data_IF_794182002376
#
_entry.id   IF_794182002376
#
_cell.length_a   1.000
_cell.length_b   1.000
_cell.length_c   1.000
_cell.angle_alpha   90.00
_cell.angle_beta   90.00
_cell.angle_gamma   90.00
#
_symmetry.space_group_name_H-M   'P 1'
#
loop_
_entity.id
_entity.type
_entity.pdbx_description
1 polymer ?
#
# COMPACT_ATOMS: atom_id res chain seq x y z
N UNK A 1 -18.20 -3.91 -26.61
CA UNK A 1 -18.60 -3.08 -25.16
C UNK A 1 -17.45 -3.87 -24.09
N UNK A 2 -16.55 -2.99 -23.64
CA UNK A 2 -16.15 -3.61 -22.46
C UNK A 2 -16.35 -3.00 -21.15
N UNK A 3 -17.53 -3.77 -20.54
CA UNK A 3 -18.47 -2.89 -19.54
C UNK A 3 -17.84 -3.67 -18.42
N UNK A 4 -17.14 -2.20 -17.41
CA UNK A 4 -16.52 -2.23 -15.98
C UNK A 4 -17.79 -1.56 -15.24
N UNK A 5 -18.05 -2.69 -13.87
CA UNK A 5 -19.46 -2.46 -13.33
C UNK A 5 -18.77 -2.39 -12.06
N UNK A 6 -17.47 -2.24 -11.66
CA UNK A 6 -17.10 -2.16 -10.74
C UNK A 6 -15.35 -1.68 -10.20
N UNK A 7 -14.44 -1.22 -9.87
CA UNK A 7 -13.07 -0.37 -9.53
C UNK A 7 -13.00 -0.71 -7.89
N UNK A 8 -11.89 -2.23 -8.13
CA UNK A 8 -11.06 -2.33 -6.84
C UNK A 8 -9.85 -1.34 -6.64
N UNK A 9 -9.72 -1.00 -5.66
CA UNK A 9 -8.02 -0.51 -5.52
C UNK A 9 -7.30 -0.72 -4.27
N UNK A 10 -6.40 -0.60 -5.00
CA UNK A 10 -5.31 -1.04 -3.67
C UNK A 10 -5.32 0.56 -3.05
N UNK A 11 -4.33 0.52 -1.97
CA UNK A 11 -4.47 1.56 -0.89
C UNK A 11 -3.33 3.01 -0.67
N UNK A 12 -1.92 1.65 -0.22
CA UNK A 12 -0.92 2.76 -0.29
C UNK A 12 -0.09 2.53 -1.73
N UNK A 13 0.46 3.15 -2.31
CA UNK A 13 1.22 4.24 -3.18
C UNK A 13 0.29 4.01 -4.58
N UNK A 14 -0.75 3.72 -4.28
CA UNK A 14 -2.22 4.05 -4.86
C UNK A 14 -3.22 5.23 -5.03
N UNK A 15 -4.02 5.08 -3.79
CA UNK A 15 -4.75 5.79 -3.33
C UNK A 15 -4.35 6.91 -2.32
N UNK A 16 -3.20 6.56 -1.41
CA UNK A 16 -2.48 7.41 -0.43
C UNK A 16 -0.95 7.19 -0.42
N UNK A 17 -0.22 7.94 0.28
CA UNK A 17 1.10 8.30 0.57
C UNK A 17 1.12 8.90 2.04
N UNK A 18 2.32 8.37 2.89
CA UNK A 18 2.71 9.03 3.70
C UNK A 18 2.67 10.77 3.15
N UNK A 19 1.74 11.43 4.01
CA UNK A 19 1.87 13.17 4.46
C UNK A 19 3.21 13.79 4.55
N UNK A 20 4.42 12.78 5.20
CA UNK A 20 6.19 13.60 5.43
C UNK A 20 6.24 12.42 5.00
N UNK A 21 7.94 12.91 4.72
CA UNK A 21 8.96 11.89 4.28
C UNK A 21 9.67 10.92 5.70
N UNK A 22 9.38 9.85 5.10
CA UNK A 22 10.24 8.78 6.16
C UNK A 22 11.25 9.18 7.15
N UNK A 23 12.10 9.37 6.31
CA UNK A 23 13.07 10.14 6.53
C UNK A 23 13.15 10.76 7.66
N UNK A 24 12.47 11.94 7.88
CA UNK A 24 12.32 12.60 8.59
C UNK A 24 11.53 12.12 9.99
N UNK A 25 10.85 11.01 10.06
CA UNK A 25 10.32 10.32 10.87
C UNK A 25 11.84 9.58 11.55
N UNK A 26 12.19 8.79 10.76
CA UNK A 26 13.51 8.08 10.97
C UNK A 26 14.72 9.02 12.06
N UNK A 27 14.45 10.06 11.77
CA UNK A 27 15.73 11.14 12.51
C UNK A 27 15.17 11.78 13.76
N UNK A 28 13.19 11.72 13.62
CA UNK A 28 12.82 12.63 14.63
C UNK A 28 12.63 11.35 16.03
N UNK A 29 12.30 9.81 15.27
CA UNK A 29 12.50 8.73 16.36
C UNK A 29 14.39 8.87 17.25
N UNK A 30 14.97 9.06 16.45
CA UNK A 30 16.37 9.14 17.79
C UNK A 30 16.10 10.53 18.44
N UNK A 31 15.82 12.09 17.80
CA UNK A 31 15.74 12.75 18.73
C UNK A 31 15.00 12.46 19.83
N UNK A 32 13.88 11.82 19.42
CA UNK A 32 12.85 11.47 20.96
C UNK A 32 13.64 10.38 22.11
N UNK A 33 14.30 9.58 21.65
CA UNK A 33 14.81 8.90 22.95
C UNK A 33 16.67 9.52 23.36
N UNK A 34 16.76 10.89 22.44
CA UNK A 34 17.80 11.62 23.22
C UNK A 34 19.38 10.98 22.42
N UNK A 35 19.48 10.32 20.95
CA UNK A 35 20.35 9.60 20.22
C UNK A 35 20.83 10.04 19.04
N UNK A 36 22.24 10.34 18.90
CA UNK A 36 22.46 11.14 17.73
C UNK A 36 22.55 9.88 16.94
N UNK A 37 21.57 10.51 15.71
CA UNK A 37 21.71 9.98 14.12
C UNK A 37 22.72 8.51 13.76
N UNK A 38 22.24 7.44 13.47
CA UNK A 38 23.17 6.44 12.81
C UNK A 38 22.86 5.62 11.83
N UNK A 39 23.65 5.79 10.75
CA UNK A 39 23.09 4.92 9.67
C UNK A 39 21.76 6.21 8.92
N UNK A 40 21.65 5.36 7.46
CA UNK A 40 20.80 6.04 6.93
C UNK A 40 19.77 5.10 6.60
N UNK A 41 18.19 5.62 6.54
CA UNK A 41 16.60 5.32 6.90
C UNK A 41 16.98 3.57 5.71
N UNK A 42 17.54 3.71 4.48
CA UNK A 42 17.50 3.26 3.35
C UNK A 42 18.33 1.67 3.87
N UNK A 43 19.58 2.12 5.00
CA UNK A 43 20.38 0.64 5.61
C UNK A 43 19.30 0.32 6.59
N UNK A 44 17.86 0.94 6.77
CA UNK A 44 17.33 0.20 7.85
C UNK A 44 16.14 -0.89 7.01
N UNK A 45 15.85 -0.44 5.91
CA UNK A 45 15.03 -1.09 4.62
C UNK A 45 15.87 -2.13 4.32
N UNK A 46 17.11 -2.36 4.11
CA UNK A 46 17.97 -3.34 3.52
C UNK A 46 18.18 -4.09 4.54
N UNK A 47 18.36 -3.89 5.88
CA UNK A 47 18.35 -4.75 7.06
C UNK A 47 17.22 -5.47 7.47
N UNK A 48 16.02 -5.04 6.93
CA UNK A 48 15.11 -5.89 7.55
C UNK A 48 14.88 -7.27 6.44
N UNK A 49 14.55 -8.78 7.05
CA UNK A 49 14.29 -9.63 6.44
C UNK A 49 12.61 -10.04 5.96
N UNK A 50 12.53 -10.67 5.16
CA UNK A 50 10.99 -10.76 4.60
C UNK A 50 10.00 -9.61 4.89
N UNK A 51 8.56 -9.77 4.78
CA UNK A 51 7.71 -9.05 5.08
C UNK A 51 7.16 -8.70 6.85
N UNK A 52 7.00 -7.24 6.55
CA UNK A 52 6.89 -7.12 8.05
C UNK A 52 5.78 -8.05 8.68
N UNK A 53 6.22 -8.06 10.27
CA UNK A 53 5.06 -9.09 10.91
C UNK A 53 4.14 -7.70 11.33
N UNK A 54 2.88 -8.26 10.78
CA UNK A 54 1.97 -7.24 11.52
C UNK A 54 1.50 -6.70 12.95
N UNK A 55 1.41 -8.07 13.51
CA UNK A 55 1.48 -7.98 15.17
C UNK A 55 2.70 -7.66 15.60
N UNK A 56 3.80 -7.71 15.49
CA UNK A 56 4.75 -7.15 16.00
C UNK A 56 5.60 -6.39 15.27
N UNK A 57 5.47 -5.11 14.95
CA UNK A 57 6.11 -3.89 14.32
C UNK A 57 6.99 -3.65 14.97
N UNK A 58 7.43 -3.41 16.25
CA UNK A 58 8.10 -3.29 16.90
C UNK A 58 9.13 -3.90 17.17
N UNK A 59 9.20 -5.30 17.21
CA UNK A 59 10.29 -6.40 17.03
C UNK A 59 10.68 -6.20 15.61
N UNK A 60 10.01 -6.42 14.71
CA UNK A 60 10.17 -6.01 13.34
C UNK A 60 11.43 -4.93 12.54
N UNK A 61 10.89 -4.03 12.83
CA UNK A 61 11.91 -2.80 12.95
C UNK A 61 13.02 -2.72 13.80
N UNK A 62 12.77 -3.01 15.31
CA UNK A 62 13.71 -3.71 16.41
C UNK A 62 15.49 -4.57 15.78
N UNK A 63 14.59 -5.22 15.22
CA UNK A 63 15.55 -6.41 14.48
C UNK A 63 16.51 -5.77 13.73
N UNK A 64 16.06 -4.92 12.53
CA UNK A 64 16.79 -4.40 11.83
C UNK A 64 17.75 -3.02 12.15
N UNK A 65 16.87 -2.20 12.84
CA UNK A 65 17.93 -1.52 13.95
C UNK A 65 18.89 -1.64 14.69
N UNK A 66 18.69 -3.01 15.13
CA UNK A 66 19.78 -3.74 15.74
C UNK A 66 20.81 -3.77 15.08
N UNK A 67 20.76 -4.48 13.71
CA UNK A 67 21.80 -4.66 12.52
C UNK A 67 22.08 -3.68 11.94
N UNK A 68 21.71 -2.34 12.15
CA UNK A 68 22.16 -1.09 11.77
C UNK A 68 23.30 -0.47 12.89
N UNK A 69 22.86 -0.62 14.25
CA UNK A 69 23.23 -0.43 15.05
C UNK A 69 24.45 -1.02 15.44
N UNK A 70 24.56 -2.68 14.95
CA UNK A 70 25.81 -3.54 15.09
C UNK A 70 27.01 -2.56 14.30
N UNK A 71 26.46 -2.53 12.76
CA UNK A 71 27.48 -1.82 11.86
C UNK A 71 28.13 -0.34 11.80
N UNK A 72 27.88 0.53 12.91
CA UNK A 72 27.77 1.68 13.12
C UNK A 72 28.87 1.26 15.24
N UNK A 73 28.98 0.45 15.24
CA UNK A 73 29.71 0.17 16.72
C UNK A 73 28.48 0.61 17.37
N UNK A 74 27.05 0.70 17.54
CA UNK A 74 26.20 1.51 18.60
C UNK A 74 25.64 0.23 19.45
N UNK A 75 26.48 0.04 20.34
CA UNK A 75 26.21 -1.01 21.48
C UNK A 75 25.47 0.04 22.44
N UNK A 76 25.55 1.20 22.93
CA UNK A 76 24.75 1.89 23.69
C UNK A 76 23.31 2.26 23.97
N UNK A 77 22.94 1.46 22.28
CA UNK A 77 21.12 2.34 21.91
C UNK A 77 20.61 0.93 22.14
N UNK A 78 19.16 0.93 23.08
CA UNK A 78 18.29 0.03 22.97
C UNK A 78 17.43 -0.25 21.29
N UNK A 79 18.00 -1.06 20.39
CA UNK A 79 17.35 -1.24 19.48
C UNK A 79 15.58 -0.99 19.29
N UNK A 80 14.82 -1.68 20.33
CA UNK A 80 12.95 -2.06 20.46
C UNK A 80 12.87 -0.18 21.11
N UNK A 81 13.25 0.27 21.83
CA UNK A 81 13.25 1.82 22.55
C UNK A 81 13.43 2.44 20.94
N UNK A 82 14.44 2.47 20.50
CA UNK A 82 14.29 3.07 18.96
C UNK A 82 12.98 2.69 18.20
N UNK A 83 12.80 1.45 17.87
CA UNK A 83 11.58 0.94 17.41
C UNK A 83 10.53 1.38 17.78
N UNK A 84 10.65 1.62 19.07
CA UNK A 84 8.72 2.26 19.58
C UNK A 84 8.76 3.26 19.25
N UNK A 85 9.38 4.32 19.78
CA UNK A 85 9.79 5.66 19.29
C UNK A 85 9.49 5.77 17.28
N UNK A 86 10.10 4.98 16.90
CA UNK A 86 10.20 5.26 15.39
C UNK A 86 8.70 4.73 14.78
N UNK A 87 7.79 3.58 15.97
CA UNK A 87 6.73 3.42 14.87
C UNK A 87 5.69 4.31 15.02
N UNK A 88 5.91 5.20 16.60
CA UNK A 88 4.86 6.05 17.07
C UNK A 88 5.35 7.67 16.04
N UNK A 89 6.31 7.76 15.38
CA UNK A 89 6.85 8.92 14.38
C UNK A 89 6.29 8.46 13.14
N UNK A 90 5.96 7.26 12.87
CA UNK A 90 5.53 6.79 11.42
C UNK A 90 4.31 6.76 11.77
N UNK A 91 3.15 6.40 12.96
CA UNK A 91 2.13 6.04 13.16
C UNK A 91 1.58 8.25 13.04
N UNK A 92 2.47 8.95 13.41
CA UNK A 92 2.23 10.35 13.74
C UNK A 92 2.08 11.28 12.02
N UNK A 93 2.32 10.44 11.27
CA UNK A 93 3.13 11.47 9.90
C UNK A 93 1.71 11.70 9.12
N UNK A 94 0.54 10.51 9.64
CA UNK A 94 -0.86 11.06 8.50
C UNK A 94 -0.57 10.75 7.08
N UNK A 95 -1.73 10.30 6.73
CA UNK A 95 -1.67 10.25 5.32
C UNK A 95 -2.13 11.28 3.93
N UNK A 96 -1.68 11.31 3.37
CA UNK A 96 -2.77 12.32 1.60
C UNK A 96 -2.87 11.43 0.57
N UNK A 97 -3.85 12.05 -0.15
CA UNK A 97 -3.89 11.54 -0.97
C UNK A 97 -2.89 12.01 -2.31
N UNK A 98 -2.62 11.10 -3.36
CA UNK A 98 -1.74 10.65 -4.13
C UNK A 98 -2.27 11.87 -4.82
N UNK A 99 -1.48 12.59 -5.54
CA UNK A 99 -2.25 13.78 -6.68
C UNK A 99 -3.25 13.00 -7.63
N UNK A 100 -4.06 13.36 -7.66
CA UNK A 100 -5.07 13.08 -9.12
C UNK A 100 -6.15 11.58 -8.14
N UNK A 101 -5.88 11.23 -7.07
CA UNK A 101 -6.14 10.08 -6.81
C UNK A 101 -8.00 10.47 -6.28
N UNK A 102 -8.08 11.51 -5.85
CA UNK A 102 -9.32 12.00 -5.13
C UNK A 102 -10.38 11.98 -6.27
N UNK A 103 -9.83 12.59 -7.19
CA UNK A 103 -10.27 12.67 -8.66
C UNK A 103 -11.17 11.49 -9.19
N UNK A 104 -9.36 10.65 -9.33
CA UNK A 104 -9.51 9.47 -9.70
C UNK A 104 -10.81 8.46 -8.89
N UNK A 105 -11.22 8.26 -7.57
CA UNK A 105 -12.15 7.96 -6.93
C UNK A 105 -13.45 8.49 -7.32
N UNK A 106 -13.94 9.66 -7.30
CA UNK A 106 -15.44 9.97 -7.74
C UNK A 106 -15.36 10.06 -9.47
N UNK A 107 -14.67 9.44 -9.60
CA UNK A 107 -14.81 8.76 -11.35
C UNK A 107 -15.67 7.50 -10.90
N UNK A 108 -14.64 6.59 -10.57
CA UNK A 108 -15.04 5.37 -10.61
C UNK A 108 -16.24 4.93 -9.57
N UNK A 109 -16.06 6.21 -8.38
CA UNK A 109 -18.04 6.11 -7.79
C UNK A 109 -18.73 5.99 -8.50
N UNK A 110 -19.01 7.42 -9.26
CA UNK A 110 -19.88 7.97 -10.85
C UNK A 110 -19.92 6.44 -11.58
N UNK A 111 -19.14 6.27 -11.60
CA UNK A 111 -19.30 5.04 -12.31
C UNK A 111 -19.68 3.83 -12.09
N UNK A 112 -19.42 3.26 -11.35
CA UNK A 112 -19.91 2.16 -10.61
C UNK A 112 -19.70 1.57 -9.24
N UNK A 113 -19.65 0.19 -8.49
CA UNK A 113 -19.56 0.02 -7.55
C UNK A 113 -18.10 0.13 -7.23
N UNK A 114 -17.62 0.54 -5.93
CA UNK A 114 -16.20 0.67 -5.67
C UNK A 114 -15.89 0.14 -4.48
N UNK A 115 -14.64 -0.25 -4.10
CA UNK A 115 -14.03 -0.98 -3.12
C UNK A 115 -12.21 -0.79 -2.70
N UNK A 116 -12.08 -1.14 -1.76
CA UNK A 116 -10.19 -1.40 -1.43
C UNK A 116 -10.05 -2.28 -0.84
N UNK A 117 -8.50 -2.98 -1.60
CA UNK A 117 -7.97 -4.17 -1.29
C UNK A 117 -6.63 -3.71 -0.53
N UNK A 118 -6.58 -3.58 0.41
CA UNK A 118 -4.86 -3.46 1.05
C UNK A 118 -4.25 -4.99 1.95
N UNK A 119 -2.85 -4.85 1.54
CA UNK A 119 -2.25 -5.92 1.97
C UNK A 119 -1.97 -5.60 3.40
N UNK A 120 -2.01 -4.13 4.15
CA UNK A 120 -1.92 -4.14 5.56
C UNK A 120 -2.89 -4.53 6.33
N UNK A 121 -2.52 -4.78 7.61
CA UNK A 121 -3.72 -5.49 8.49
C UNK A 121 -4.73 -4.44 8.72
N UNK A 122 -5.80 -4.82 9.45
CA UNK A 122 -6.94 -4.08 10.18
C UNK A 122 -6.50 -2.54 10.83
N UNK A 123 -5.87 -2.96 11.88
CA UNK A 123 -5.86 -1.87 12.96
C UNK A 123 -4.84 -0.85 12.28
N UNK A 124 -4.05 -1.48 11.91
CA UNK A 124 -2.99 -0.14 10.93
C UNK A 124 -3.20 0.71 9.79
N UNK A 125 -4.47 -0.21 8.77
CA UNK A 125 -4.91 0.32 7.54
C UNK A 125 -6.28 1.18 7.82
N UNK A 126 -7.13 0.53 8.68
CA UNK A 126 -8.35 1.51 8.78
C UNK A 126 -8.12 3.24 9.72
N UNK A 127 -6.82 3.57 10.23
CA UNK A 127 -6.73 4.67 10.63
C UNK A 127 -6.53 5.24 9.18
N UNK A 128 -5.89 4.93 8.20
CA UNK A 128 -5.54 5.41 7.02
C UNK A 128 -6.95 5.53 5.90
N UNK A 129 -7.59 4.78 6.12
CA UNK A 129 -9.02 4.69 5.30
C UNK A 129 -9.85 5.87 6.23
N UNK A 130 -10.05 6.05 7.73
CA UNK A 130 -10.85 6.90 8.22
C UNK A 130 -10.27 8.37 7.90
N UNK A 131 -8.95 8.65 7.99
CA UNK A 131 -8.29 9.82 7.86
C UNK A 131 -8.56 10.50 6.79
N UNK A 132 -8.47 9.50 5.38
CA UNK A 132 -9.34 9.82 4.53
C UNK A 132 -10.63 10.04 3.41
N UNK A 133 -11.29 9.77 4.90
CA UNK A 133 -13.02 9.64 4.64
C UNK A 133 -13.44 8.34 3.50
N UNK A 134 -12.48 7.44 2.87
CA UNK A 134 -12.50 6.55 2.32
C UNK A 134 -14.03 5.75 2.23
N UNK A 135 -14.22 5.03 3.76
CA UNK A 135 -15.04 4.16 4.26
C UNK A 135 -16.42 4.82 3.91
N UNK A 136 -16.65 6.19 3.86
CA UNK A 136 -17.92 6.74 3.59
C UNK A 136 -17.94 6.88 1.61
N UNK A 137 -16.61 6.24 1.45
CA UNK A 137 -17.21 6.98 -0.07
C UNK A 137 -16.82 5.46 -1.35
N UNK A 138 -16.75 4.18 -0.61
CA UNK A 138 -16.65 2.69 -0.97
C UNK A 138 -17.42 2.05 -0.86
N UNK A 139 -18.11 1.38 -1.31
CA UNK A 139 -18.74 -0.10 -0.73
C UNK A 139 -18.64 -1.19 0.24
N UNK A 140 -16.65 -1.57 0.18
CA UNK A 140 -16.20 -2.23 0.29
C UNK A 140 -14.88 -1.96 0.57
N UNK A 141 -14.12 -2.31 2.63
CA UNK A 141 -12.67 -2.01 2.20
C UNK A 141 -11.96 -3.54 3.08
N UNK A 142 -11.20 -4.05 2.15
CA UNK A 142 -10.53 -5.69 2.46
C UNK A 142 -9.56 -5.35 2.78
N UNK A 143 -9.39 -5.76 4.23
CA UNK A 143 -7.90 -5.41 4.59
C UNK A 143 -7.44 -7.01 4.81
N UNK A 144 -6.67 -7.57 3.69
CA UNK A 144 -6.02 -8.89 3.36
C UNK A 144 -4.50 -9.24 4.18
N UNK A 145 -4.48 -8.15 5.10
CA UNK A 145 -3.39 -8.61 5.91
C UNK A 145 -4.26 -9.39 7.15
N UNK A 146 -5.18 -9.66 7.45
CA UNK A 146 -6.02 -10.56 8.27
C UNK A 146 -6.73 -11.66 7.43
N UNK A 147 -5.95 -11.91 6.31
CA UNK A 147 -6.10 -12.95 5.82
C UNK A 147 -5.41 -13.97 5.77
N UNK A 148 -5.99 -15.49 5.82
CA UNK A 148 -4.33 -16.35 5.72
C UNK A 148 -3.84 -16.41 4.82
N UNK A 149 -4.00 -15.79 3.60
CA UNK A 149 -3.42 -15.06 2.19
C UNK A 149 -3.85 -14.08 1.67
N UNK A 150 -2.93 -13.53 1.95
CA UNK A 150 -2.79 -11.81 1.37
C UNK A 150 -2.40 -11.79 0.00
N UNK A 151 -2.99 -10.96 -0.94
CA UNK A 151 -2.40 -10.27 -2.36
C UNK A 151 -0.94 -10.86 -2.46
N UNK A 152 -0.62 -11.75 -3.49
CA UNK A 152 -1.23 -11.81 -4.82
C UNK A 152 -2.10 -13.02 -4.78
N UNK A 153 -2.98 -13.53 -3.40
CA UNK A 153 -3.65 -14.43 -3.82
C UNK A 153 -5.03 -14.11 -3.70
N UNK A 154 -6.02 -14.87 -4.84
CA UNK A 154 -7.17 -14.26 -5.27
C UNK A 154 -8.19 -14.17 -4.18
N UNK A 155 -8.15 -14.92 -2.66
CA UNK A 155 -9.32 -14.85 -1.68
C UNK A 155 -9.37 -13.66 -1.40
N UNK A 156 -8.95 -12.56 -0.79
CA UNK A 156 -9.50 -11.11 -0.88
C UNK A 156 -10.34 -10.47 -1.95
N UNK A 157 -9.47 -10.83 -3.57
CA UNK A 157 -10.62 -10.32 -4.54
C UNK A 157 -11.85 -10.79 -4.74
N UNK A 158 -11.75 -12.13 -4.07
CA UNK A 158 -12.99 -12.97 -4.23
C UNK A 158 -13.66 -12.48 -3.22
N UNK A 159 -13.67 -11.92 -1.90
CA UNK A 159 -14.07 -11.49 -1.19
C UNK A 159 -14.40 -9.77 -1.06
N UNK A 160 -14.63 -9.14 -1.79
CA UNK A 160 -14.39 -7.81 -2.03
C UNK A 160 -15.54 -8.43 -3.50
N UNK A 161 -15.41 -9.06 -4.61
CA UNK A 161 -16.27 -9.45 -5.16
C UNK A 161 -17.77 -9.98 -4.73
N UNK A 162 -17.32 -10.87 -4.13
CA UNK A 162 -18.87 -11.33 -3.13
C UNK A 162 -19.72 -10.26 -2.23
N UNK A 163 -18.91 -9.39 -1.84
CA UNK A 163 -19.41 -8.25 -1.32
C UNK A 163 -19.97 -6.91 -1.80
N UNK A 164 -19.72 -7.08 -3.45
CA UNK A 164 -19.91 -5.87 -4.53
C UNK A 164 -21.00 -6.62 -4.89
N UNK A 165 -21.50 -8.40 -4.88
CA UNK A 165 -21.73 -8.81 -6.19
C UNK A 165 -21.54 -8.41 -7.35
N UNK A 166 -20.69 -8.31 -7.47
CA UNK A 166 -20.21 -7.73 -9.37
C UNK A 166 -19.21 -9.49 -9.59
N UNK A 167 -18.98 -9.62 -11.25
CA UNK A 167 -18.47 -10.54 -11.61
C UNK A 167 -16.52 -9.92 -12.20
N UNK A 168 -16.22 -10.98 -11.80
CA UNK A 168 -14.79 -10.84 -11.27
C UNK A 168 -13.98 -10.34 -13.37
N UNK A 169 -14.41 -10.89 -14.40
CA UNK A 169 -14.73 -10.35 -15.80
C UNK A 169 -14.61 -8.59 -15.51
N UNK A 170 -15.66 -7.83 -15.30
CA UNK A 170 -16.48 -6.99 -15.52
C UNK A 170 -15.59 -5.80 -14.09
N UNK A 171 -14.79 -6.67 -13.24
CA UNK A 171 -14.18 -5.98 -12.25
C UNK A 171 -12.82 -5.13 -12.91
N UNK A 172 -12.48 -4.03 -12.72
CA UNK A 172 -10.87 -3.15 -12.72
C UNK A 172 -10.31 -3.25 -11.29
N UNK A 173 -9.10 -3.99 -11.17
CA UNK A 173 -8.43 -3.86 -10.45
C UNK A 173 -6.90 -2.19 -10.56
N UNK A 174 -7.20 -1.64 -9.49
CA UNK A 174 -6.38 -0.17 -9.86
C UNK A 174 -5.20 -0.46 -8.46
N UNK A 175 -3.52 -0.83 -9.18
CA UNK A 175 -2.69 -0.89 -7.97
C UNK A 175 -1.29 -0.67 -8.57
N UNK A 176 -0.63 -0.81 -7.63
CA UNK A 176 1.15 -0.03 -8.62
C UNK A 176 1.77 -1.11 -8.50
N UNK A 177 1.74 -2.22 -7.71
CA UNK A 177 2.53 -3.49 -7.50
C UNK A 177 2.25 -4.16 -8.70
N UNK A 178 3.00 -4.87 -9.20
CA UNK A 178 3.08 -5.71 -10.48
C UNK A 178 2.92 -7.00 -9.44
N UNK A 179 4.39 -7.77 -8.72
CA UNK A 179 3.67 -8.64 -7.97
C UNK A 179 2.59 -9.09 -7.06
N UNK A 180 1.73 -7.84 -6.39
CA UNK A 180 0.75 -8.04 -5.52
C UNK A 180 -0.64 -7.78 -6.26
N UNK A 181 -0.61 -6.44 -6.94
CA UNK A 181 -1.76 -5.89 -7.42
C UNK A 181 -2.17 -6.84 -8.91
N UNK A 182 -1.17 -6.43 -9.65
CA UNK A 182 -1.47 -6.94 -11.25
C UNK A 182 -1.49 -8.58 -11.30
N UNK A 183 -0.82 -9.19 -10.64
CA UNK A 183 -0.71 -10.32 -10.34
C UNK A 183 -1.88 -11.05 -9.62
N UNK A 184 -2.74 -10.52 -8.49
CA UNK A 184 -3.82 -10.63 -7.14
C UNK A 184 -5.01 -10.72 -8.75
N UNK A 185 -4.73 -9.84 -9.49
CA UNK A 185 -5.94 -9.44 -9.97
C UNK A 185 -6.11 -10.43 -11.25
N UNK A 186 -5.06 -10.93 -11.71
CA UNK A 186 -5.13 -11.65 -12.57
C UNK A 186 -5.08 -13.65 -12.33
N UNK A 187 -5.24 -13.55 -10.96
CA UNK A 187 -5.21 -14.71 -10.35
C UNK A 187 -6.40 -14.88 -9.97
N UNK A 188 -7.26 -13.72 -9.61
CA UNK A 188 -8.70 -13.51 -9.38
C UNK A 188 -9.98 -13.50 -10.57
N UNK A 189 -9.22 -13.48 -12.04
CA UNK A 189 -10.18 -13.11 -13.24
C UNK A 189 -10.49 -11.67 -13.32
N UNK A 190 -9.90 -10.68 -12.63
CA UNK A 190 -10.18 -9.18 -12.65
C UNK A 190 -9.24 -8.62 -14.12
N UNK A 191 -9.76 -7.64 -14.39
CA UNK A 191 -8.48 -6.64 -14.83
C UNK A 191 -8.13 -5.65 -14.36
N UNK A 192 -7.03 -5.75 -14.99
CA UNK A 192 -6.02 -5.21 -13.75
C UNK A 192 -5.27 -3.68 -14.34
N UNK A 193 -5.77 -2.42 -13.65
CA UNK A 193 -5.02 -1.22 -14.45
C UNK A 193 -3.65 -1.18 -13.96
N UNK A 194 -2.17 -0.78 -13.94
CA UNK A 194 -0.68 -0.83 -13.33
C UNK A 194 -0.65 0.67 -12.92
N UNK A 195 -0.63 1.11 -12.25
CA UNK A 195 -0.43 2.57 -11.74
C UNK A 195 1.16 2.66 -11.82
N UNK A 196 2.05 3.22 -12.68
CA UNK A 196 3.25 3.10 -12.70
C UNK A 196 3.94 4.08 -12.32
N UNK A 197 4.50 3.92 -11.02
CA UNK A 197 5.29 4.68 -10.06
C UNK A 197 6.76 5.51 -10.67
N UNK A 198 7.21 6.30 -10.57
CA UNK A 198 8.57 7.15 -11.17
C UNK A 198 9.43 6.07 -10.40
N UNK A 199 9.62 5.34 -9.23
CA UNK A 199 10.58 4.29 -9.27
C UNK A 199 10.62 2.93 -10.13
N UNK A 200 9.44 2.66 -10.46
CA UNK A 200 9.00 1.49 -11.35
C UNK A 200 9.99 1.80 -12.70
N UNK A 201 10.06 2.72 -13.42
CA UNK A 201 11.32 2.50 -14.83
C UNK A 201 12.32 2.03 -14.32
N UNK A 202 12.89 1.29 -13.80
CA UNK A 202 14.07 0.43 -13.88
C UNK A 202 14.02 -1.42 -13.43
N UNK A 203 12.27 -1.43 -13.08
CA UNK A 203 12.39 -2.99 -12.36
C UNK A 203 10.98 -3.83 -13.04
N UNK A 204 10.71 -3.52 -14.16
CA UNK A 204 10.31 -4.33 -14.86
C UNK A 204 10.17 -4.89 -16.50
N UNK A 205 10.52 -6.08 -17.01
CA UNK A 205 10.22 -6.57 -17.76
C UNK A 205 8.92 -6.75 -17.20
N UNK A 206 7.26 -6.73 -17.57
CA UNK A 206 6.11 -7.59 -16.89
C UNK A 206 6.10 -8.79 -17.33
N UNK A 207 7.22 -9.25 -17.14
CA UNK A 207 7.32 -10.97 -18.40
C UNK A 207 6.21 -11.74 -17.97
N UNK A 208 6.10 -11.93 -16.82
CA UNK A 208 4.82 -12.91 -16.37
C UNK A 208 3.45 -12.23 -16.17
N UNK A 209 3.09 -11.12 -15.86
CA UNK A 209 2.13 -10.76 -15.39
C UNK A 209 2.02 -9.06 -15.97
N UNK A 210 1.03 -9.76 -17.18
CA UNK A 210 0.73 -8.51 -18.22
C UNK A 210 -0.42 -7.43 -17.41
N UNK A 211 -0.69 -6.20 -17.33
CA UNK A 211 -1.70 -5.41 -16.54
C UNK A 211 -2.12 -5.31 -18.44
N UNK A 212 -3.71 -5.14 -18.14
CA UNK A 212 -4.39 -5.09 -18.94
C UNK A 212 -4.77 -3.38 -19.29
N UNK A 213 -4.76 -2.66 -18.61
CA UNK A 213 -3.94 -1.00 -18.83
C UNK A 213 -2.93 -0.66 -18.14
N UNK A 214 -2.43 0.52 -18.28
CA UNK A 214 -1.06 0.71 -17.76
C UNK A 214 -1.57 2.51 -17.43
N UNK A 215 -0.91 3.01 -16.29
CA UNK A 215 -1.48 4.51 -15.89
C UNK A 215 -0.60 4.87 -15.70
N UNK A 216 -0.18 6.03 -15.96
CA UNK A 216 1.21 6.80 -16.13
C UNK A 216 0.86 7.87 -14.46
N UNK A 217 -0.34 8.27 -14.75
CA UNK A 217 -0.72 9.05 -13.43
C UNK A 217 -2.12 8.60 -12.59
N UNK A 218 -2.77 8.35 -11.65
CA UNK A 218 -3.93 7.67 -11.54
C UNK A 218 -5.06 8.16 -11.99
N UNK A 219 -5.31 10.04 -12.06
CA UNK A 219 -5.76 10.79 -13.03
C UNK A 219 -6.16 10.17 -14.29
N UNK A 220 -5.68 9.11 -15.01
CA UNK A 220 -5.80 8.78 -16.23
C UNK A 220 -7.07 8.30 -16.02
N UNK A 221 -7.45 7.40 -14.65
CA UNK A 221 -8.03 6.18 -14.97
C UNK A 221 -9.94 6.55 -15.11
N UNK A 222 -10.10 8.48 -15.34
CA UNK A 222 -11.30 8.43 -15.34
C UNK A 222 -11.75 9.09 -17.20
N UNK A 223 -10.57 9.00 -17.94
CA UNK A 223 -10.68 9.08 -18.96
C UNK A 223 -10.76 7.40 -19.60
N UNK A 224 -9.80 6.58 -19.01
CA UNK A 224 -9.96 5.13 -18.90
C UNK A 224 -11.57 4.46 -19.25
N UNK A 225 -12.49 5.15 -17.97
CA UNK A 225 -13.54 4.54 -17.68
C UNK A 225 -14.46 5.29 -18.44
N UNK A 226 -14.14 6.20 -18.98
CA UNK A 226 -15.33 6.83 -20.10
C UNK A 226 -15.00 6.35 -21.65
N UNK A 227 -13.86 5.51 -21.96
CA UNK A 227 -13.48 5.07 -22.66
C UNK A 227 -14.06 3.10 -22.97
N UNK A 228 -14.69 2.80 -21.50
CA UNK A 228 -14.68 1.26 -21.38
C UNK A 228 -16.44 1.50 -21.19
#
# INVERSE_FOLDING_TARGET
MNDIDAVLFDLDGTLCRHARDANAAYRRAFDRIGVQPFGEPAALWDALDGPPDPDDRVGYLGAGLARVAAQHDRSDVDPLELAEALVEEIDDIGVEFIPGAGAALDAAVAHGKTGIITNGPQDCQERKVKSLELDERVAVVIYAGDFPRRKPHPAPFREALRALGVPAERTLYVGDSLAYDVAGAHNAGLRSAWLRGDEAADEADPGAYRPTYVLDEIGDLAKLLEET
#
